data_IF_068139921609
#
_entry.id   IF_068139921609
#
_cell.length_a   1.000
_cell.length_b   1.000
_cell.length_c   1.000
_cell.angle_alpha   90.00
_cell.angle_beta   90.00
_cell.angle_gamma   90.00
#
_symmetry.space_group_name_H-M   'P 1'
#
loop_
_entity.id
_entity.type
_entity.pdbx_description
1 polymer ?
#
# COMPACT_ATOMS: atom_id res chain seq x y z
N UNK A 1 -22.28 -8.74 1.54
CA UNK A 1 -20.65 -8.69 2.40
C UNK A 1 -20.56 -10.10 2.82
N UNK A 2 -21.69 -10.96 3.71
CA UNK A 2 -21.40 -12.06 3.98
C UNK A 2 -21.42 -13.16 2.75
N UNK A 3 -21.69 -13.01 1.60
CA UNK A 3 -21.54 -14.68 0.95
C UNK A 3 -20.64 -14.09 -0.24
N UNK A 4 -19.91 -12.87 -0.39
CA UNK A 4 -18.63 -12.45 -0.85
C UNK A 4 -17.59 -13.10 0.16
N UNK A 5 -17.58 -13.06 1.15
CA UNK A 5 -16.67 -13.78 2.59
C UNK A 5 -16.86 -14.94 2.21
N UNK A 6 -17.81 -15.86 2.50
CA UNK A 6 -18.21 -17.66 2.22
C UNK A 6 -17.61 -17.55 0.84
N UNK A 7 -17.72 -16.89 -0.07
CA UNK A 7 -17.17 -17.24 -1.49
C UNK A 7 -15.57 -17.17 -1.20
N UNK A 8 -15.12 -16.42 -0.98
CA UNK A 8 -13.28 -16.23 -0.94
C UNK A 8 -13.36 -17.30 0.05
N UNK A 9 -13.62 -17.99 1.18
CA UNK A 9 -13.25 -18.79 1.76
C UNK A 9 -13.26 -20.26 1.37
N UNK A 10 -14.50 -20.34 0.63
CA UNK A 10 -14.91 -21.60 -0.38
C UNK A 10 -13.51 -21.79 -1.65
N UNK A 11 -13.10 -20.39 -2.14
CA UNK A 11 -11.76 -20.73 -3.08
C UNK A 11 -10.23 -20.74 -2.46
N UNK A 12 -10.19 -20.37 -1.47
CA UNK A 12 -9.17 -20.92 -0.98
C UNK A 12 -9.11 -22.38 -0.24
N UNK A 13 -10.72 -22.70 0.34
CA UNK A 13 -10.62 -24.39 0.59
C UNK A 13 -10.15 -25.20 -1.09
N UNK A 14 -11.63 -24.82 -1.94
CA UNK A 14 -10.72 -25.38 -3.10
C UNK A 14 -9.38 -25.56 -3.43
N UNK A 15 -8.62 -24.64 -3.54
CA UNK A 15 -6.88 -24.97 -3.94
C UNK A 15 -6.49 -25.10 -2.75
N UNK A 16 -6.81 -25.45 -1.47
CA UNK A 16 -5.80 -26.35 -0.32
C UNK A 16 -4.62 -25.17 -0.30
N UNK A 17 -5.30 -23.54 0.04
CA UNK A 17 -4.47 -22.97 0.10
C UNK A 17 -4.59 -22.34 1.95
N UNK A 18 -3.53 -22.17 2.70
CA UNK A 18 -3.99 -21.84 3.82
C UNK A 18 -2.83 -20.30 3.91
N UNK A 19 -2.03 -19.85 3.44
CA UNK A 19 -0.96 -18.73 3.20
C UNK A 19 -1.30 -18.35 2.13
N UNK A 20 -1.94 -17.33 1.61
CA UNK A 20 -2.48 -16.77 0.28
C UNK A 20 -2.19 -15.66 0.10
N UNK A 21 -2.60 -15.21 -1.35
CA UNK A 21 -2.61 -13.24 -1.47
C UNK A 21 -4.17 -13.55 -2.48
N UNK A 22 -4.99 -12.83 -1.89
CA UNK A 22 -6.58 -13.13 -2.77
C UNK A 22 -7.01 -11.42 -3.23
N UNK A 23 -7.28 -11.87 -4.55
CA UNK A 23 -7.82 -11.05 -5.44
C UNK A 23 -9.10 -10.93 -6.00
N UNK A 24 -10.16 -10.55 -5.19
CA UNK A 24 -11.20 -10.55 -5.37
C UNK A 24 -11.47 -8.98 -6.09
N UNK A 25 -12.62 -9.50 -7.54
CA UNK A 25 -12.69 -8.25 -8.56
C UNK A 25 -14.42 -8.21 -8.72
N UNK A 26 -14.88 -6.84 -9.07
CA UNK A 26 -16.38 -6.56 -9.30
C UNK A 26 -16.00 -6.03 -10.65
N UNK A 27 -16.66 -6.37 -11.91
CA UNK A 27 -16.60 -5.33 -12.91
C UNK A 27 -17.67 -5.71 -13.09
N UNK A 28 -18.18 -4.28 -14.14
CA UNK A 28 -19.50 -3.92 -14.52
C UNK A 28 -20.29 -5.21 -15.17
N UNK A 29 -19.44 -6.37 -15.71
CA UNK A 29 -20.46 -6.80 -16.70
C UNK A 29 -20.36 -6.47 -17.88
N UNK A 30 -20.83 -7.64 -18.89
CA UNK A 30 -20.94 -7.49 -20.48
C UNK A 30 -22.43 -6.07 -20.71
N UNK A 31 -22.06 -5.48 -21.83
CA UNK A 31 -22.81 -4.48 -22.39
C UNK A 31 -22.79 -4.17 -23.97
N UNK A 32 -23.35 -3.19 -24.07
CA UNK A 32 -22.76 -2.68 -25.34
C UNK A 32 -21.31 -2.00 -25.37
N UNK A 33 -20.73 -1.64 -26.93
CA UNK A 33 -20.11 -0.81 -26.85
C UNK A 33 -19.62 0.66 -26.10
N UNK A 34 -20.19 1.20 -26.03
CA UNK A 34 -20.90 2.47 -25.15
C UNK A 34 -20.66 2.70 -23.75
N UNK A 35 -20.11 3.61 -22.97
CA UNK A 35 -19.88 3.81 -22.07
C UNK A 35 -21.04 3.59 -20.79
N UNK A 36 -22.07 3.62 -21.44
CA UNK A 36 -23.70 3.87 -20.17
C UNK A 36 -23.24 2.49 -19.50
N UNK A 37 -23.14 2.83 -18.25
CA UNK A 37 -23.43 1.57 -17.34
C UNK A 37 -24.93 0.70 -17.50
N UNK A 38 -25.52 1.44 -17.57
CA UNK A 38 -27.11 1.24 -17.86
C UNK A 38 -27.15 0.12 -18.29
N UNK A 39 -27.19 -0.34 -19.46
CA UNK A 39 -26.47 -1.40 -20.52
C UNK A 39 -26.07 -2.54 -19.79
N UNK A 40 -25.43 -2.33 -18.95
CA UNK A 40 -24.69 -3.49 -17.46
C UNK A 40 -25.39 -3.94 -16.84
N UNK A 41 -26.23 -4.92 -16.98
CA UNK A 41 -27.52 -5.36 -16.15
C UNK A 41 -26.88 -6.24 -15.12
N UNK A 42 -25.63 -6.85 -15.22
CA UNK A 42 -25.02 -8.55 -14.34
C UNK A 42 -23.87 -7.58 -14.45
N UNK A 43 -23.14 -7.67 -13.15
CA UNK A 43 -21.73 -7.80 -12.64
C UNK A 43 -21.01 -8.84 -12.70
N UNK A 44 -19.74 -9.15 -12.75
CA UNK A 44 -18.98 -10.19 -13.10
C UNK A 44 -18.07 -10.10 -11.68
N UNK A 45 -18.11 -11.25 -11.02
CA UNK A 45 -17.80 -11.39 -9.89
C UNK A 45 -16.07 -12.51 -10.16
N UNK A 46 -14.57 -12.02 -9.45
CA UNK A 46 -13.92 -12.99 -9.70
C UNK A 46 -12.89 -13.14 -8.69
N UNK A 47 -12.82 -14.45 -7.81
CA UNK A 47 -11.84 -14.40 -7.16
C UNK A 47 -10.85 -15.17 -7.30
N UNK A 48 -9.17 -14.68 -6.67
CA UNK A 48 -8.40 -15.28 -7.70
C UNK A 48 -7.77 -15.23 -5.95
N UNK A 49 -6.65 -16.44 -5.61
CA UNK A 49 -5.94 -16.96 -4.94
C UNK A 49 -5.03 -17.64 -5.36
N UNK A 50 -3.75 -17.35 -4.60
CA UNK A 50 -2.85 -17.66 -5.13
C UNK A 50 -1.55 -17.88 -3.93
N UNK A 51 -0.48 -18.87 -3.99
CA UNK A 51 -0.07 -18.50 -2.79
C UNK A 51 0.91 -17.79 -2.79
N UNK A 52 1.30 -17.48 -1.06
CA UNK A 52 1.95 -15.74 -1.30
C UNK A 52 3.42 -15.96 0.21
N UNK A 53 4.58 -15.31 -0.42
CA UNK A 53 5.31 -15.43 -0.02
C UNK A 53 5.91 -13.92 0.08
N UNK A 54 7.11 -13.16 0.97
CA UNK A 54 7.45 -11.96 1.39
C UNK A 54 7.70 -11.34 -0.13
N UNK A 55 6.58 -10.09 -0.31
CA UNK A 55 6.64 -9.51 -1.33
C UNK A 55 7.94 -9.07 -1.63
N UNK A 56 9.01 -8.67 -1.02
CA UNK A 56 10.17 -7.87 -1.00
C UNK A 56 12.00 -8.49 -0.37
N UNK A 57 11.15 -9.85 0.29
CA UNK A 57 12.27 -10.85 0.26
C UNK A 57 13.17 -10.22 1.18
N UNK A 58 14.55 -10.13 0.85
CA UNK A 58 16.07 -9.46 1.73
C UNK A 58 16.06 -8.06 2.15
N UNK A 59 14.75 -7.40 1.46
CA UNK A 59 15.00 -6.03 1.47
C UNK A 59 13.83 -5.65 2.60
N UNK A 60 13.21 -6.74 3.48
CA UNK A 60 13.14 -6.42 4.98
C UNK A 60 13.83 -6.20 5.56
N UNK A 61 15.01 -6.65 5.20
CA UNK A 61 16.29 -6.48 6.51
C UNK A 61 17.21 -5.25 5.97
N UNK A 62 17.46 -5.06 4.68
CA UNK A 62 18.28 -3.99 3.93
C UNK A 62 17.61 -2.51 3.95
N UNK A 63 16.09 -2.68 3.78
CA UNK A 63 15.43 -1.55 2.94
C UNK A 63 15.23 -1.32 1.47
N UNK A 64 13.98 -0.80 1.45
CA UNK A 64 13.79 0.11 -0.26
C UNK A 64 14.52 0.66 -0.73
N UNK A 65 14.79 1.17 -1.85
CA UNK A 65 15.38 2.30 -2.72
C UNK A 65 14.37 2.62 -3.05
N UNK A 66 13.58 4.02 -2.40
CA UNK A 66 12.34 4.72 -3.29
C UNK A 66 13.17 5.91 -4.05
N UNK A 67 12.09 6.10 -4.96
CA UNK A 67 12.42 6.92 -6.22
C UNK A 67 11.46 7.93 -6.66
N UNK A 68 11.23 9.00 -6.34
CA UNK A 68 10.35 10.38 -6.73
C UNK A 68 10.25 10.13 -8.34
N UNK A 69 8.65 9.89 -9.02
CA UNK A 69 8.16 9.79 -10.10
C UNK A 69 7.60 11.23 -10.45
N UNK A 70 7.65 11.55 -11.80
CA UNK A 70 7.03 12.88 -12.75
C UNK A 70 5.87 12.98 -12.93
N UNK A 71 5.08 12.17 -13.03
CA UNK A 71 3.76 11.55 -12.95
C UNK A 71 3.16 12.06 -11.54
N UNK A 72 2.26 12.68 -11.56
CA UNK A 72 1.26 13.03 -10.09
C UNK A 72 0.23 11.58 -9.95
N UNK A 73 0.31 11.84 -8.86
CA UNK A 73 -1.25 10.91 -8.21
C UNK A 73 -2.52 11.35 -9.16
N UNK A 74 -3.25 10.41 -9.63
CA UNK A 74 -4.57 11.18 -9.53
C UNK A 74 -5.46 11.97 -8.71
N UNK A 75 -5.89 13.15 -9.60
CA UNK A 75 -6.65 13.86 -8.16
C UNK A 75 -7.73 13.24 -8.02
N UNK A 76 -7.97 13.41 -6.75
CA UNK A 76 -9.34 13.36 -6.33
C UNK A 76 -10.73 13.58 -6.33
N UNK A 77 -10.41 14.90 -7.13
CA UNK A 77 -11.60 15.39 -8.03
C UNK A 77 -11.34 15.17 -9.69
N UNK A 78 -10.73 13.98 -10.12
CA UNK A 78 -11.06 13.48 -11.65
C UNK A 78 -11.06 11.78 -11.36
N UNK A 79 -10.25 11.16 -11.33
CA UNK A 79 -10.27 9.69 -10.75
C UNK A 79 -9.63 9.48 -9.08
N UNK A 80 -10.71 9.35 -8.54
CA UNK A 80 -10.12 9.69 -6.80
C UNK A 80 -9.54 8.30 -6.98
N UNK A 81 -7.98 9.11 -5.80
CA UNK A 81 -7.41 7.35 -5.65
C UNK A 81 -7.69 6.41 -4.60
N UNK A 82 -8.99 7.17 -4.11
CA UNK A 82 -9.73 6.51 -2.73
C UNK A 82 -10.05 4.83 -3.50
N UNK A 83 -10.31 5.11 -4.70
CA UNK A 83 -11.08 4.08 -5.60
C UNK A 83 -10.10 3.17 -5.93
N UNK A 84 -10.32 1.91 -5.00
CA UNK A 84 -9.11 0.47 -5.38
C UNK A 84 -9.66 -0.01 -6.93
N UNK A 85 -10.01 0.84 -7.87
CA UNK A 85 -10.58 0.34 -9.31
C UNK A 85 -9.69 -0.51 -9.90
N UNK A 86 -10.17 -0.96 -11.03
CA UNK A 86 -9.38 -1.63 -12.10
C UNK A 86 -8.77 -0.11 -13.22
N UNK A 87 -8.65 0.93 -13.17
CA UNK A 87 -7.82 2.04 -13.58
C UNK A 87 -6.74 2.23 -12.98
N UNK A 88 -5.53 1.26 -12.86
CA UNK A 88 -4.51 1.58 -12.10
C UNK A 88 -3.12 1.64 -13.11
N UNK A 89 -3.48 2.20 -14.67
CA UNK A 89 -2.29 2.66 -15.43
C UNK A 89 -1.29 4.23 -14.42
N UNK A 90 -2.08 4.80 -13.89
CA UNK A 90 -1.22 5.96 -13.17
C UNK A 90 -0.28 5.43 -12.39
N UNK A 91 -0.66 4.32 -11.50
CA UNK A 91 -0.04 3.37 -10.62
C UNK A 91 1.76 2.64 -11.75
N UNK A 92 1.02 2.11 -12.81
CA UNK A 92 1.88 1.48 -13.90
C UNK A 92 2.43 2.47 -14.31
N UNK A 93 2.51 3.45 -14.77
CA UNK A 93 3.02 4.67 -15.05
C UNK A 93 4.28 4.85 -13.87
N UNK A 94 4.49 4.87 -12.99
CA UNK A 94 4.82 5.55 -11.61
C UNK A 94 5.79 3.86 -11.52
N UNK A 95 5.57 2.84 -11.52
CA UNK A 95 6.03 1.68 -11.42
C UNK A 95 7.25 1.83 -12.56
N UNK A 96 6.93 2.37 -13.65
CA UNK A 96 8.00 2.14 -15.45
C UNK A 96 8.99 3.08 -14.75
N UNK A 97 8.57 4.29 -14.33
CA UNK A 97 9.81 5.37 -13.61
C UNK A 97 10.62 4.96 -13.28
N UNK A 98 10.10 4.31 -11.91
CA UNK A 98 10.84 3.55 -10.77
C UNK A 98 11.95 2.29 -11.34
N UNK A 99 11.14 1.77 -11.97
CA UNK A 99 12.38 0.65 -12.38
C UNK A 99 13.67 1.45 -13.73
N UNK A 100 13.25 2.24 -14.79
CA UNK A 100 14.01 2.93 -15.02
C UNK A 100 14.99 4.22 -14.31
N UNK A 101 14.66 4.32 -13.33
CA UNK A 101 15.65 4.96 -12.20
C UNK A 101 16.07 4.32 -11.01
N UNK A 102 16.34 2.99 -11.46
CA UNK A 102 16.47 2.29 -10.09
C UNK A 102 16.23 2.10 -8.92
N UNK A 103 14.99 2.52 -8.49
CA UNK A 103 14.27 2.49 -7.60
C UNK A 103 13.12 0.86 -7.41
N UNK A 104 13.13 0.09 -6.36
CA UNK A 104 12.98 -0.57 -6.02
C UNK A 104 10.99 -0.36 -5.73
N UNK A 105 10.81 0.82 -5.43
CA UNK A 105 9.64 1.63 -5.00
C UNK A 105 9.01 2.70 -5.58
N UNK A 106 8.11 3.01 -6.31
CA UNK A 106 7.77 4.70 -6.96
C UNK A 106 7.13 5.41 -5.81
N UNK A 107 8.15 6.65 -5.44
CA UNK A 107 7.01 7.94 -4.43
C UNK A 107 6.55 8.48 -5.13
N UNK A 108 4.94 8.91 -4.76
CA UNK A 108 4.13 9.84 -6.03
C UNK A 108 3.77 11.23 -5.14
N UNK A 109 3.53 12.07 -6.10
CA UNK A 109 3.06 13.47 -5.33
C UNK A 109 1.93 13.66 -5.69
N UNK A 110 1.24 14.68 -5.11
CA UNK A 110 -0.38 14.83 -6.00
C UNK A 110 0.49 16.13 -6.46
N UNK A 111 -1.19 16.73 -7.62
CA UNK A 111 -1.18 17.78 -8.14
C UNK A 111 -0.69 19.10 -7.30
N UNK A 112 -0.80 18.90 -6.07
CA UNK A 112 -0.66 20.34 -5.28
C UNK A 112 0.69 20.48 -4.62
N UNK A 113 1.63 19.35 -4.89
CA UNK A 113 2.99 19.10 -4.24
C UNK A 113 3.34 18.48 -2.94
N UNK A 114 2.08 17.91 -3.02
CA UNK A 114 2.52 16.99 -1.31
C UNK A 114 2.15 15.31 -1.29
N UNK A 115 3.25 14.47 -0.59
CA UNK A 115 3.33 13.41 -0.84
C UNK A 115 2.04 12.87 -0.81
N UNK A 116 1.30 11.92 -1.57
CA UNK A 116 0.40 11.07 -1.54
C UNK A 116 1.12 9.17 -1.34
N UNK A 117 1.27 8.74 -2.03
CA UNK A 117 2.06 7.13 -1.73
C UNK A 117 2.61 6.70 -2.50
N UNK A 118 2.95 5.20 -2.53
CA UNK A 118 4.17 4.57 -3.31
C UNK A 118 3.31 4.39 -4.35
N UNK A 119 3.70 3.47 -5.82
CA UNK A 119 2.46 3.08 -6.44
C UNK A 119 1.79 2.17 -6.13
N UNK A 120 1.87 1.08 -5.14
CA UNK A 120 0.99 0.19 -4.53
C UNK A 120 0.81 0.36 -3.13
N UNK A 121 1.40 1.01 -2.40
CA UNK A 121 1.58 1.16 -0.72
C UNK A 121 1.27 2.51 -0.14
N UNK A 122 0.63 3.01 1.02
CA UNK A 122 0.77 4.26 1.99
C UNK A 122 2.14 4.04 2.20
N UNK A 123 2.41 6.05 2.37
CA UNK A 123 4.00 5.81 3.18
C UNK A 123 3.55 6.61 4.75
N UNK A 124 4.92 6.06 5.23
CA UNK A 124 5.21 7.09 6.57
C UNK A 124 6.42 7.26 6.61
N UNK A 125 6.67 8.52 7.33
CA UNK A 125 7.74 9.09 7.60
C UNK A 125 7.84 9.26 9.59
N UNK A 126 9.05 9.08 9.95
CA UNK A 126 9.68 9.14 11.39
C UNK A 126 10.73 10.03 11.35
N UNK A 127 10.14 11.36 12.17
CA UNK A 127 10.85 12.08 12.84
C UNK A 127 10.96 12.31 14.14
N UNK A 128 11.84 12.89 14.93
CA UNK A 128 12.38 12.67 16.31
C UNK A 128 11.35 12.09 17.17
N UNK A 129 10.75 10.66 16.83
CA UNK A 129 10.31 9.96 17.36
C UNK A 129 9.07 9.78 17.02
N UNK A 130 8.53 10.61 16.32
CA UNK A 130 6.60 10.76 15.91
C UNK A 130 6.92 10.46 14.06
N UNK A 131 5.55 9.47 14.11
CA UNK A 131 5.33 9.05 13.00
C UNK A 131 4.24 10.33 12.03
N UNK A 132 4.57 10.39 10.93
CA UNK A 132 4.48 11.33 9.82
C UNK A 132 3.49 10.46 8.89
N UNK A 133 2.33 10.98 8.23
CA UNK A 133 1.89 9.91 7.25
C UNK A 133 0.79 11.24 6.58
N UNK A 134 0.35 10.78 4.76
CA UNK A 134 -0.66 11.78 4.82
C UNK A 134 -1.95 11.57 4.77
N UNK A 135 -2.77 12.67 5.10
CA UNK A 135 -4.23 12.16 5.12
C UNK A 135 -4.83 11.10 4.00
N UNK A 136 -5.57 10.65 3.89
CA UNK A 136 -5.83 9.84 2.71
C UNK A 136 -6.64 10.38 1.36
N UNK A 137 -7.01 11.94 1.73
CA UNK A 137 -7.78 12.33 0.99
C UNK A 137 -6.96 12.25 -0.87
N UNK A 138 -5.75 12.57 -0.78
CA UNK A 138 -4.51 12.05 -1.78
C UNK A 138 -4.27 11.00 -2.40
N UNK A 139 -5.01 10.18 -1.63
CA UNK A 139 -4.38 8.29 -1.98
C UNK A 139 -5.25 7.20 -1.29
N UNK A 140 -4.86 6.22 -0.70
CA UNK A 140 -5.58 5.13 -0.63
C UNK A 140 -5.78 4.79 0.71
N UNK A 141 -6.95 4.80 1.25
CA UNK A 141 -7.29 4.51 2.80
C UNK A 141 -7.17 2.82 2.80
N UNK A 142 -5.44 2.97 3.12
CA UNK A 142 -4.90 1.19 3.27
C UNK A 142 -5.23 0.86 4.51
N UNK A 143 -5.38 -0.42 4.29
CA UNK A 143 -5.88 -1.46 6.07
C UNK A 143 -4.88 -1.30 6.65
N UNK A 144 -3.94 -2.22 5.95
CA UNK A 144 -2.18 -1.84 6.28
C UNK A 144 -1.69 -0.86 7.51
N UNK A 145 -2.10 0.59 6.47
CA UNK A 145 -1.72 1.71 7.21
C UNK A 145 -2.78 1.91 8.19
N UNK A 146 -3.93 1.85 8.56
CA UNK A 146 -4.57 1.37 9.66
C UNK A 146 -4.18 1.02 10.62
N UNK A 147 -4.04 -0.54 10.79
CA UNK A 147 -3.53 -1.46 11.35
C UNK A 147 -2.03 -0.86 11.94
N UNK A 148 -0.97 -0.10 11.10
CA UNK A 148 0.01 0.24 11.53
C UNK A 148 0.17 1.29 12.37
N UNK A 149 -0.85 2.27 11.80
CA UNK A 149 -1.31 3.22 12.95
C UNK A 149 -2.23 3.25 14.37
N UNK A 150 -2.71 1.69 14.27
CA UNK A 150 -3.38 1.65 15.64
C UNK A 150 -2.34 0.69 16.25
N UNK A 151 -1.22 0.22 15.66
CA UNK A 151 -0.10 -0.95 16.78
C UNK A 151 0.97 0.36 17.08
N UNK A 152 0.79 1.23 16.01
CA UNK A 152 1.76 2.96 16.93
C UNK A 152 1.35 3.47 17.95
N UNK A 153 0.22 3.65 17.92
CA UNK A 153 -0.72 4.13 19.20
C UNK A 153 -0.23 3.25 20.18
N UNK A 154 -0.86 1.79 20.30
CA UNK A 154 -0.76 1.04 21.14
C UNK A 154 0.41 0.97 21.64
N UNK A 155 1.58 1.17 21.05
CA UNK A 155 3.10 1.45 21.37
C UNK A 155 3.52 2.46 22.27
N UNK A 156 2.46 3.61 22.02
CA UNK A 156 2.57 5.00 22.87
C UNK A 156 3.90 5.71 21.90
N UNK A 157 3.88 5.37 20.76
CA UNK A 157 4.32 6.36 19.06
C UNK A 157 3.34 7.51 18.99
N UNK A 158 3.55 8.62 19.27
CA UNK A 158 2.81 9.39 18.29
C UNK A 158 2.68 9.64 17.04
N UNK A 159 1.41 9.76 16.52
CA UNK A 159 1.39 9.69 15.06
C UNK A 159 0.47 11.09 14.46
N UNK A 160 0.50 11.56 13.50
CA UNK A 160 0.43 12.73 12.92
C UNK A 160 0.02 12.95 11.65
N UNK A 161 -1.23 12.36 11.28
CA UNK A 161 -1.80 12.54 9.84
C UNK A 161 -2.04 14.22 9.62
N UNK A 162 -1.05 14.23 8.19
CA UNK A 162 -0.55 15.58 8.04
C UNK A 162 0.06 15.93 6.17
N UNK A 163 -0.49 16.72 5.93
CA UNK A 163 0.71 16.97 4.22
C UNK A 163 2.12 16.88 4.95
N UNK A 164 3.31 16.31 3.97
CA UNK A 164 3.96 16.35 3.75
C UNK A 164 4.83 16.83 2.34
N UNK A 165 6.07 17.14 2.57
CA UNK A 165 6.88 17.36 1.03
C UNK A 165 8.00 16.84 0.87
N UNK A 166 9.03 16.76 -0.13
CA UNK A 166 10.24 16.05 0.33
C UNK A 166 11.00 16.63 1.04
N UNK A 167 10.92 17.22 1.78
CA UNK A 167 11.73 17.72 2.89
C UNK A 167 11.52 16.76 3.99
N UNK A 168 10.60 16.44 4.06
CA UNK A 168 10.33 15.86 5.17
C UNK A 168 10.81 13.56 4.98
N UNK A 169 10.45 13.73 3.72
CA UNK A 169 10.96 12.67 3.78
C UNK A 169 12.94 12.87 3.63
N UNK A 170 13.24 13.38 3.12
CA UNK A 170 15.08 13.39 2.69
C UNK A 170 15.60 13.86 3.91
N UNK A 171 14.97 14.52 5.45
CA UNK A 171 15.81 14.86 6.33
C UNK A 171 14.87 13.39 7.36
N UNK A 172 14.01 12.83 7.22
CA UNK A 172 13.42 11.83 7.81
C UNK A 172 14.68 10.80 8.69
N UNK A 173 14.14 10.31 9.65
CA UNK A 173 14.98 9.62 10.87
C UNK A 173 14.47 8.24 10.10
N UNK A 174 13.43 7.96 9.73
CA UNK A 174 13.13 6.55 9.06
C UNK A 174 12.15 6.86 7.96
N UNK A 175 11.58 6.17 7.41
CA UNK A 175 10.90 5.74 6.02
C UNK A 175 10.11 4.56 5.88
N UNK A 176 9.37 4.68 5.78
CA UNK A 176 8.31 2.95 5.25
C UNK A 176 6.96 3.24 4.51
N UNK A 177 6.56 2.18 4.16
CA UNK A 177 5.61 2.04 2.93
C UNK A 177 4.87 0.76 3.57
N UNK A 178 3.55 1.08 3.62
CA UNK A 178 2.65 -0.17 3.87
C UNK A 178 1.64 -0.73 3.73
N UNK A 179 1.09 -1.76 3.00
CA UNK A 179 0.01 -2.42 1.85
C UNK A 179 -0.31 -3.74 2.29
N UNK A 180 -1.16 -4.60 1.58
CA UNK A 180 -1.61 -5.92 1.81
C UNK A 180 -0.51 -6.96 1.61
N UNK A 181 0.12 -6.60 0.53
CA UNK A 181 0.91 -7.17 -0.56
C UNK A 181 2.24 -6.97 0.14
N UNK A 182 3.28 -5.41 0.39
CA UNK A 182 4.17 -5.64 0.96
C UNK A 182 3.94 -5.35 2.61
N UNK A 183 3.07 -5.88 3.07
CA UNK A 183 3.35 -5.54 4.43
C UNK A 183 3.47 -4.43 5.13
N UNK A 184 4.79 -3.98 6.07
CA UNK A 184 5.56 -3.03 6.43
C UNK A 184 6.90 -3.14 6.14
N UNK A 185 6.92 -2.36 4.72
CA UNK A 185 8.59 -2.36 4.42
C UNK A 185 9.50 -0.94 4.54
N UNK A 186 10.68 -1.14 5.23
CA UNK A 186 11.06 -0.34 5.15
C UNK A 186 12.25 0.53 3.87
N UNK A 187 12.30 1.87 3.74
CA UNK A 187 13.05 2.74 2.71
C UNK A 187 14.22 3.01 3.34
N UNK A 188 15.07 2.74 3.07
CA UNK A 188 16.49 2.86 3.46
C UNK A 188 17.63 4.02 2.60
N UNK A 189 16.63 4.16 1.83
CA UNK A 189 17.20 5.03 0.40
C UNK A 189 16.22 5.85 -0.05
N UNK A 190 16.46 7.06 -0.79
CA UNK A 190 15.20 8.26 -1.58
C UNK A 190 15.88 8.59 -2.45
N UNK A 191 15.60 8.87 -3.91
CA UNK A 191 16.38 9.65 -4.47
C UNK A 191 18.28 10.06 -4.50
N UNK A 192 18.52 8.63 -4.28
CA UNK A 192 20.27 8.93 -4.02
C UNK A 192 20.41 8.87 -2.54
N UNK A 193 19.95 9.74 -1.72
CA UNK A 193 20.32 10.07 -0.31
C UNK A 193 19.68 9.05 0.61
N UNK A 194 20.42 8.89 1.70
CA UNK A 194 20.49 7.73 2.53
C UNK A 194 19.64 7.79 3.88
N UNK A 195 18.95 7.30 3.77
CA UNK A 195 17.41 7.79 5.27
C UNK A 195 17.97 7.30 6.33
N UNK A 196 18.19 8.13 7.44
CA UNK A 196 18.77 7.86 8.76
C UNK A 196 20.53 7.48 8.43
N UNK A 197 20.64 5.86 9.10
CA UNK A 197 21.75 5.42 9.15
C UNK A 197 21.95 4.67 7.98
N UNK A 198 20.81 4.76 7.04
CA UNK A 198 20.53 3.68 5.55
C UNK A 198 20.31 2.12 6.11
N UNK A 199 19.96 1.92 7.53
CA UNK A 199 18.87 0.28 7.95
C UNK A 199 17.71 0.78 8.35
N UNK A 200 17.01 -0.34 8.43
CA UNK A 200 15.61 -0.14 8.92
C UNK A 200 15.46 -0.11 10.02
N UNK A 201 15.17 1.56 10.66
CA UNK A 201 14.97 2.10 11.92
C UNK A 201 13.99 1.48 12.90
N UNK A 202 14.65 1.74 14.13
CA UNK A 202 13.70 1.45 15.64
C UNK A 202 12.41 1.27 15.42
N UNK A 203 11.48 2.30 15.09
CA UNK A 203 10.32 2.37 15.09
C UNK A 203 9.58 1.48 13.84
N UNK A 204 10.26 1.22 12.93
CA UNK A 204 9.87 0.38 11.59
C UNK A 204 9.93 -1.15 12.36
N UNK A 205 11.09 -1.46 12.44
CA UNK A 205 11.43 -3.26 13.04
C UNK A 205 10.32 -3.40 14.04
N UNK A 206 9.80 -1.99 14.66
CA UNK A 206 8.90 -2.65 16.03
C UNK A 206 7.90 -2.36 15.54
N UNK A 207 7.27 -1.66 14.25
CA UNK A 207 6.00 -1.70 13.78
C UNK A 207 6.20 -3.44 13.31
N UNK A 208 6.81 -3.64 12.04
CA UNK A 208 6.89 -4.80 11.13
C UNK A 208 7.00 -6.02 12.37
N UNK A 209 7.69 -6.18 13.46
CA UNK A 209 7.44 -7.15 14.57
C UNK A 209 6.19 -7.18 15.11
N UNK A 210 5.36 -6.18 15.30
CA UNK A 210 4.04 -5.96 15.90
C UNK A 210 2.78 -6.65 14.90
N UNK A 211 3.53 -5.72 13.88
CA UNK A 211 2.25 -6.28 12.71
C UNK A 211 1.90 -8.24 12.05
N UNK A 212 3.28 -8.48 12.17
CA UNK A 212 3.52 -10.12 11.97
C UNK A 212 3.11 -10.96 13.13
N UNK A 213 2.96 -10.29 14.81
CA UNK A 213 2.11 -10.86 15.31
C UNK A 213 0.59 -10.73 15.47
N UNK A 214 0.39 -9.48 14.74
CA UNK A 214 -1.00 -9.62 14.84
C UNK A 214 -1.62 -10.40 13.50
N UNK A 215 -1.17 -10.56 12.50
CA UNK A 215 -1.64 -11.41 10.94
C UNK A 215 -1.56 -12.67 11.96
N UNK A 216 -0.80 -13.34 12.73
CA UNK A 216 -1.12 -14.47 13.51
C UNK A 216 -1.71 -14.58 14.27
N UNK A 217 -2.65 -13.70 15.05
CA UNK A 217 -3.50 -14.14 15.96
C UNK A 217 -4.90 -13.51 15.56
N UNK A 218 -5.15 -12.90 14.47
CA UNK A 218 -6.61 -12.47 14.22
C UNK A 218 -6.76 -12.38 12.46
N UNK A 219 -7.88 -12.81 11.84
CA UNK A 219 -8.11 -13.61 10.62
C UNK A 219 -9.83 -14.03 10.94
N UNK A 220 -10.19 -13.99 9.97
CA UNK A 220 -11.37 -15.02 9.86
C UNK A 220 -11.06 -16.42 9.62
N UNK A 221 -11.23 -17.18 10.44
CA UNK A 221 -10.68 -19.13 9.89
C UNK A 221 -11.22 -19.64 8.28
N UNK A 222 -10.28 -20.25 7.77
CA UNK A 222 -10.69 -21.45 6.71
C UNK A 222 -11.21 -22.76 6.81
N UNK A 223 -12.19 -22.47 8.15
CA UNK A 223 -12.73 -23.72 8.77
C UNK A 223 -13.72 -24.21 7.74
#
# INVERSE_FOLDING_TARGET
KEEMTKAIIETLKRNGLKDAYIRPIVSRGDGDLGLDPRKCPVPNVFIITQEWGAMYGDLYEKGLTGVTVGIRRNAPEALPPNIKSLNYLNNILAKIEANVKGGDEAIMIDVHGNVSEGSGDNIFVVKNGKILTPPTLNNLRGITRAAAIELAIKYGIPVSETNMGLFDIYTADEVFVTGTAAEIAPMTKVDGRIIGDGKPGQITRKLMAGFKKLTKKEGTPIV
#
